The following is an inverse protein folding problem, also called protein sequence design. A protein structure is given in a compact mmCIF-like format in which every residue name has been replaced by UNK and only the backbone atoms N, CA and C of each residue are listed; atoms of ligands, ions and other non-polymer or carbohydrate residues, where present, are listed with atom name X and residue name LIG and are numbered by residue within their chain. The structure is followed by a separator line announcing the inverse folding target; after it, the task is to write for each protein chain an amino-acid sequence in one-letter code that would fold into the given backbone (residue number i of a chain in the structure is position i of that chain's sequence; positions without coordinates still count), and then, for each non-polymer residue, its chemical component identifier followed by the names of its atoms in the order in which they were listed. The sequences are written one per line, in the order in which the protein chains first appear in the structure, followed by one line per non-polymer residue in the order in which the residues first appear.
data_IF_988377178662
#
_entry.id   IF_988377178662
#
_cell.length_a   1.000
_cell.length_b   1.000
_cell.length_c   1.000
_cell.angle_alpha   90.00
_cell.angle_beta   90.00
_cell.angle_gamma   90.00
#
_symmetry.space_group_name_H-M   'P 1'
#
loop_
_entity.id
_entity.type
_entity.pdbx_description
1 polymer ?
#
# COMPACT_ATOMS: atom_id res chain seq x y z
N UNK A 1 25.07 25.42 5.78
CA UNK A 1 25.79 23.52 6.41
C UNK A 1 24.65 22.43 6.52
N UNK A 2 25.08 21.55 6.26
CA UNK A 2 24.54 20.33 6.49
C UNK A 2 25.23 20.45 8.27
N UNK A 3 24.17 19.09 8.93
CA UNK A 3 25.07 18.54 10.28
C UNK A 3 25.99 17.83 9.97
N UNK A 4 25.80 17.03 9.02
CA UNK A 4 26.55 16.03 8.64
C UNK A 4 28.37 16.76 7.66
N UNK A 5 27.89 17.73 7.66
CA UNK A 5 29.88 17.99 6.99
C UNK A 5 30.26 18.83 8.28
N UNK A 6 29.64 18.90 9.21
CA UNK A 6 30.26 19.21 10.78
C UNK A 6 31.00 18.00 11.76
N UNK A 7 31.11 16.88 11.20
CA UNK A 7 31.49 15.98 11.56
C UNK A 7 33.11 15.45 11.25
N UNK A 8 33.07 16.14 9.86
CA UNK A 8 34.47 15.75 9.01
C UNK A 8 35.19 14.23 9.28
N UNK A 9 36.20 14.54 10.32
CA UNK A 9 36.89 13.03 10.30
C UNK A 9 36.88 12.36 10.89
N UNK A 10 35.22 12.67 11.70
CA UNK A 10 35.00 11.37 13.08
C UNK A 10 33.24 11.02 11.96
N UNK A 11 33.35 10.79 11.12
CA UNK A 11 32.25 10.19 10.58
C UNK A 11 32.46 8.57 10.90
N UNK A 12 30.96 7.91 11.43
CA UNK A 12 31.15 6.68 11.37
C UNK A 12 31.90 5.62 12.30
N UNK A 13 32.65 6.87 13.41
CA UNK A 13 33.65 6.23 14.61
C UNK A 13 32.10 6.14 15.76
N UNK A 14 32.84 4.79 16.36
CA UNK A 14 31.54 4.98 17.58
C UNK A 14 31.64 5.91 18.60
N UNK A 15 32.19 6.93 18.57
CA UNK A 15 31.84 8.14 19.47
C UNK A 15 30.81 8.92 18.93
N UNK A 16 30.82 9.31 17.33
CA UNK A 16 30.00 9.51 16.92
C UNK A 16 28.73 9.05 16.11
N UNK A 17 28.77 7.14 16.15
CA UNK A 17 28.00 6.21 15.24
C UNK A 17 26.49 6.91 15.11
N UNK A 18 25.99 7.12 16.69
CA UNK A 18 24.60 7.27 16.89
C UNK A 18 23.96 8.34 16.06
N UNK A 19 25.01 9.21 16.11
CA UNK A 19 24.73 10.74 15.91
C UNK A 19 24.82 11.10 13.77
N UNK A 20 25.61 10.05 13.33
CA UNK A 20 26.14 10.22 12.35
C UNK A 20 25.08 9.32 11.50
N UNK A 21 24.62 7.72 11.90
CA UNK A 21 23.25 7.31 11.95
C UNK A 21 22.10 8.35 12.10
N UNK A 22 21.71 9.32 12.98
CA UNK A 22 20.47 10.13 13.00
C UNK A 22 20.32 11.32 12.33
N UNK A 23 21.91 11.43 11.95
CA UNK A 23 21.87 12.79 10.87
C UNK A 23 21.62 12.23 9.64
N UNK A 24 21.71 11.01 8.93
CA UNK A 24 21.60 10.57 7.68
C UNK A 24 20.50 9.97 7.72
N UNK A 25 19.49 9.18 8.43
CA UNK A 25 18.43 9.14 8.33
C UNK A 25 17.36 10.12 8.56
N UNK A 26 17.78 11.52 8.88
CA UNK A 26 16.80 12.84 9.26
C UNK A 26 16.87 13.07 8.21
N UNK A 27 18.14 13.20 7.03
CA UNK A 27 18.02 13.99 5.82
C UNK A 27 17.58 12.86 4.81
N UNK A 28 17.76 11.40 4.67
CA UNK A 28 17.32 10.00 3.90
C UNK A 28 15.84 10.60 3.86
N UNK A 29 14.92 10.62 5.08
CA UNK A 29 13.52 10.52 5.65
C UNK A 29 13.14 12.15 4.92
N UNK A 30 13.97 13.26 5.15
CA UNK A 30 13.47 14.93 4.74
C UNK A 30 13.56 14.39 3.27
N UNK A 31 14.13 14.61 2.60
CA UNK A 31 14.44 14.54 1.21
C UNK A 31 13.83 13.39 0.75
N UNK A 32 13.13 12.38 1.08
CA UNK A 32 12.17 11.09 0.27
C UNK A 32 10.72 11.94 0.88
N UNK A 33 10.53 12.62 1.82
CA UNK A 33 9.48 13.44 2.38
C UNK A 33 9.33 14.48 1.14
N UNK A 34 10.17 15.22 0.34
CA UNK A 34 10.14 16.61 -0.42
C UNK A 34 10.01 16.01 -1.98
N UNK A 35 10.34 14.72 -1.35
CA UNK A 35 10.43 14.15 -3.51
C UNK A 35 12.02 13.80 -3.95
N UNK A 36 13.14 14.25 -3.76
CA UNK A 36 14.41 14.44 -4.17
C UNK A 36 15.05 13.04 -3.73
N UNK A 37 14.36 12.23 -4.58
CA UNK A 37 14.34 10.41 -4.19
C UNK A 37 15.76 10.01 -4.17
N UNK A 38 16.53 10.95 -5.63
CA UNK A 38 18.07 10.42 -5.37
C UNK A 38 18.94 10.61 -4.36
N UNK A 39 18.48 11.80 -3.88
CA UNK A 39 19.63 12.13 -2.96
C UNK A 39 19.32 11.22 -1.45
N UNK A 40 17.99 11.33 -1.40
CA UNK A 40 17.92 10.66 0.34
C UNK A 40 17.97 8.88 -0.18
N UNK A 41 18.00 8.03 -1.37
CA UNK A 41 18.70 7.02 -1.21
C UNK A 41 20.45 6.50 -1.36
N UNK A 42 20.82 8.02 -1.60
CA UNK A 42 22.34 8.29 -0.92
C UNK A 42 22.57 8.36 0.07
N UNK A 43 21.66 9.18 1.13
CA UNK A 43 22.14 9.06 2.42
C UNK A 43 21.76 7.82 3.52
N UNK A 44 20.63 7.01 2.43
CA UNK A 44 20.25 5.87 2.84
C UNK A 44 21.46 5.15 2.67
N UNK A 45 21.94 4.77 1.78
CA UNK A 45 22.83 3.86 0.86
C UNK A 45 23.91 3.61 2.02
N UNK A 46 24.98 4.77 2.33
CA UNK A 46 25.90 5.43 3.13
C UNK A 46 25.69 4.45 4.52
N UNK A 47 24.48 4.90 5.01
CA UNK A 47 23.99 4.37 6.46
C UNK A 47 24.14 2.50 6.17
N UNK A 48 23.58 1.94 5.15
CA UNK A 48 23.90 0.42 4.89
C UNK A 48 24.99 0.17 4.64
N UNK A 49 25.66 0.89 4.15
CA UNK A 49 27.48 0.13 3.84
C UNK A 49 28.31 0.29 5.20
N UNK A 50 27.59 1.53 5.80
CA UNK A 50 29.11 1.60 7.30
C UNK A 50 28.00 0.67 8.53
N UNK A 51 27.02 0.52 8.62
CA UNK A 51 26.56 -0.39 9.77
C UNK A 51 26.10 -1.79 9.27
N UNK A 52 26.09 -2.59 10.60
CA UNK A 52 25.16 -4.25 10.46
C UNK A 52 23.99 -3.98 9.98
N UNK A 53 23.80 -5.10 9.24
CA UNK A 53 22.74 -5.51 8.36
C UNK A 53 21.56 -5.06 9.84
N UNK A 54 21.51 -5.76 10.93
CA UNK A 54 20.32 -5.39 11.94
C UNK A 54 20.19 -4.11 12.24
N UNK A 55 21.41 -3.28 12.17
CA UNK A 55 21.04 -1.67 12.70
C UNK A 55 21.02 -0.80 11.40
N UNK A 56 20.62 -0.96 10.25
CA UNK A 56 20.75 -0.54 8.96
C UNK A 56 19.10 -0.87 8.13
N UNK A 57 18.56 -1.24 9.22
CA UNK A 57 16.84 -1.73 8.83
C UNK A 57 16.13 -0.28 8.56
N UNK A 58 16.21 0.44 9.58
CA UNK A 58 15.33 2.10 8.71
C UNK A 58 15.91 2.43 7.95
N UNK A 59 17.47 2.61 7.19
CA UNK A 59 18.06 2.97 5.88
C UNK A 59 17.14 1.85 4.95
N UNK A 60 17.51 0.41 4.84
CA UNK A 60 16.38 -0.20 4.03
C UNK A 60 14.99 0.25 3.80
N UNK A 61 14.36 0.28 5.09
CA UNK A 61 13.23 0.84 4.54
C UNK A 61 13.17 2.27 3.76
N UNK A 62 13.63 3.32 3.73
CA UNK A 62 13.94 4.17 3.51
C UNK A 62 14.63 3.83 1.73
N UNK A 63 15.07 2.98 1.23
CA UNK A 63 15.36 2.46 -0.29
C UNK A 63 14.51 1.90 -0.73
N UNK A 64 13.98 1.09 -0.22
CA UNK A 64 12.36 0.35 -0.21
C UNK A 64 11.34 1.36 -1.01
N UNK A 65 11.09 2.07 0.21
CA UNK A 65 10.32 3.47 -0.43
C UNK A 65 10.41 4.38 -1.10
N UNK A 66 11.85 4.62 -1.66
CA UNK A 66 12.61 5.29 -2.60
C UNK A 66 12.14 4.73 -4.24
N UNK A 67 12.17 3.30 -3.95
CA UNK A 67 11.57 2.43 -5.40
C UNK A 67 10.09 2.63 -5.63
N UNK A 68 9.68 2.43 -4.40
CA UNK A 68 8.00 2.36 -4.72
C UNK A 68 7.75 4.09 -5.19
N UNK A 69 8.41 5.07 -5.22
CA UNK A 69 7.85 6.47 -5.46
C UNK A 69 8.43 6.47 -6.79
N UNK A 70 9.09 6.03 -7.52
CA UNK A 70 9.94 5.76 -8.73
C UNK A 70 8.97 4.75 -9.83
N UNK A 71 8.06 4.19 -8.93
CA UNK A 71 7.43 2.92 -9.56
C UNK A 71 7.77 1.58 -9.96
N UNK A 72 8.85 2.08 -9.43
CA UNK A 72 10.47 0.70 -9.59
C UNK A 72 9.45 -0.72 -8.34
N UNK A 73 8.49 -1.03 -8.64
CA UNK A 73 7.87 -2.22 -7.66
C UNK A 73 8.30 -3.57 -7.97
N UNK A 74 9.09 -4.03 -9.08
CA UNK A 74 9.41 -5.10 -9.15
C UNK A 74 10.61 -5.17 -8.36
N UNK A 75 11.80 -4.19 -8.15
CA UNK A 75 13.12 -4.21 -7.52
C UNK A 75 12.96 -3.85 -5.78
N UNK A 76 11.77 -3.37 -5.44
CA UNK A 76 11.39 -3.27 -4.36
C UNK A 76 11.26 -4.61 -3.92
N UNK A 77 9.97 -5.63 -4.32
CA UNK A 77 9.75 -6.76 -3.78
C UNK A 77 11.04 -8.01 -4.14
N UNK A 78 12.18 -7.64 -5.15
CA UNK A 78 13.39 -8.53 -5.34
C UNK A 78 14.24 -8.08 -3.90
N UNK A 79 14.26 -6.98 -3.47
CA UNK A 79 15.76 -6.26 -2.37
C UNK A 79 14.56 -6.78 -1.27
N UNK A 80 13.34 -6.32 -1.42
CA UNK A 80 12.23 -6.89 0.11
C UNK A 80 12.38 -8.00 0.54
N UNK A 81 12.37 -9.17 -0.89
CA UNK A 81 12.49 -10.42 -0.28
C UNK A 81 13.85 -10.92 0.00
N UNK A 82 15.13 -10.30 -0.42
CA UNK A 82 16.65 -10.46 0.20
C UNK A 82 16.53 -10.14 1.39
N UNK A 83 15.81 -8.47 2.11
CA UNK A 83 16.35 -8.57 3.55
C UNK A 83 15.21 -9.32 4.40
N UNK A 84 14.17 -10.01 3.72
CA UNK A 84 13.45 -11.03 4.78
C UNK A 84 14.26 -12.11 5.06
N UNK A 85 14.84 -12.49 3.79
CA UNK A 85 15.85 -13.78 3.98
C UNK A 85 17.34 -13.22 4.86
N UNK A 86 17.62 -12.24 5.08
CA UNK A 86 18.50 -11.99 5.87
C UNK A 86 17.93 -11.66 7.43
N UNK A 87 16.81 -11.43 7.43
CA UNK A 87 16.15 -11.64 8.75
C UNK A 87 15.39 -12.85 9.02
N UNK A 88 15.65 -14.40 8.67
CA UNK A 88 15.84 -15.68 8.55
C UNK A 88 14.15 -15.89 8.40
N UNK A 89 13.27 -14.96 7.56
CA UNK A 89 12.25 -15.20 7.37
C UNK A 89 12.34 -16.89 5.87
N UNK A 90 11.25 -17.59 6.20
CA UNK A 90 11.42 -18.52 5.05
C UNK A 90 10.38 -17.90 4.09
N UNK A 91 10.98 -17.35 2.86
CA UNK A 91 10.45 -17.22 1.86
C UNK A 91 10.71 -18.19 0.89
N UNK A 92 10.14 -19.12 0.07
CA UNK A 92 10.59 -19.90 -0.95
C UNK A 92 10.86 -18.89 -2.52
N UNK A 93 12.00 -19.60 -2.80
CA UNK A 93 12.06 -18.98 -4.37
C UNK A 93 10.81 -19.42 -5.34
N UNK A 94 10.47 -20.67 -4.86
CA UNK A 94 9.55 -20.77 -6.09
C UNK A 94 8.05 -21.15 -5.18
N UNK A 95 6.84 -20.60 -6.29
CA UNK A 95 5.80 -20.65 -5.26
C UNK A 95 4.92 -21.73 -6.19
N UNK A 96 4.21 -22.04 -5.35
CA UNK A 96 2.76 -23.05 -5.83
C UNK A 96 1.56 -22.79 -4.90
N UNK A 97 0.26 -22.71 -5.67
CA UNK A 97 -0.77 -22.33 -4.84
C UNK A 97 -0.99 -23.17 -3.56
N UNK A 98 -0.85 -23.97 -3.36
CA UNK A 98 -0.43 -25.29 -2.30
C UNK A 98 0.14 -24.57 -1.49
N UNK A 99 1.11 -24.22 -1.77
CA UNK A 99 2.49 -23.64 -0.83
C UNK A 99 1.37 -22.21 0.00
N UNK A 100 1.00 -21.39 -0.53
CA UNK A 100 0.30 -20.20 -0.27
C UNK A 100 -0.75 -20.89 0.42
N UNK A 101 -1.78 -21.69 -0.02
CA UNK A 101 -2.76 -21.93 1.44
C UNK A 101 -2.69 -22.73 2.44
N UNK A 102 -1.22 -23.53 2.47
CA UNK A 102 -0.27 -23.73 3.44
C UNK A 102 -0.07 -22.91 4.67
N UNK A 103 0.48 -21.78 4.19
CA UNK A 103 1.18 -20.98 4.50
C UNK A 103 -0.15 -20.03 5.43
N UNK A 104 -1.60 -20.17 4.82
CA UNK A 104 -2.23 -19.24 5.34
C UNK A 104 -2.69 -20.09 6.35
N UNK A 105 -2.90 -21.27 6.22
CA UNK A 105 -3.83 -22.28 6.84
C UNK A 105 -2.70 -21.99 8.54
N UNK A 106 -1.05 -22.18 8.23
CA UNK A 106 -0.30 -22.46 9.34
C UNK A 106 -0.59 -20.86 10.23
N UNK A 107 -0.82 -19.60 9.37
CA UNK A 107 -1.13 -18.49 9.86
C UNK A 107 -2.40 -18.74 10.71
N UNK A 108 -3.02 -18.87 10.21
CA UNK A 108 -4.13 -19.10 10.73
C UNK A 108 -4.51 -20.25 12.05
N UNK A 109 -3.57 -21.00 12.22
CA UNK A 109 -3.34 -22.03 13.18
C UNK A 109 -2.63 -21.42 14.07
N UNK A 110 -1.69 -20.45 13.82
CA UNK A 110 -1.20 -19.78 15.20
C UNK A 110 -2.34 -18.65 15.94
N UNK A 111 -2.82 -18.03 14.38
CA UNK A 111 -3.96 -17.09 15.12
C UNK A 111 -4.67 -17.47 15.73
N UNK A 112 -5.62 -19.03 15.50
CA UNK A 112 -6.92 -19.59 16.62
C UNK A 112 -6.04 -19.82 18.05
N UNK A 113 -4.76 -19.33 18.54
CA UNK A 113 -4.16 -19.41 20.08
C UNK A 113 -4.27 -17.86 20.69
N UNK A 114 -5.10 -17.02 20.22
CA UNK A 114 -5.63 -15.49 20.45
C UNK A 114 -6.84 -15.02 19.81
N UNK A 115 -7.76 -14.49 21.01
CA UNK A 115 -9.03 -13.84 20.80
C UNK A 115 -8.33 -12.64 20.42
N UNK A 116 -9.41 -11.49 19.73
CA UNK A 116 -9.12 -10.39 19.70
C UNK A 116 -8.62 -9.46 20.78
N UNK A 117 -8.66 -9.81 21.78
CA UNK A 117 -8.85 -8.82 23.24
C UNK A 117 -7.46 -9.37 23.82
N UNK A 118 -6.87 -10.83 23.03
CA UNK A 118 -5.30 -11.06 23.59
C UNK A 118 -4.50 -10.69 22.36
N UNK A 119 -4.78 -10.34 21.06
CA UNK A 119 -4.13 -9.53 20.55
C UNK A 119 -3.70 -8.32 21.05
N UNK A 120 -4.81 -7.41 21.59
CA UNK A 120 -4.65 -6.33 22.20
C UNK A 120 -3.25 -5.91 23.10
N UNK A 121 -3.93 -7.22 24.00
CA UNK A 121 -2.82 -6.99 25.21
C UNK A 121 -0.81 -7.72 24.66
N UNK A 122 -1.16 -8.31 23.31
CA UNK A 122 0.56 -8.25 22.36
C UNK A 122 1.13 -7.05 22.31
N UNK A 123 -0.51 -5.93 22.06
CA UNK A 123 0.65 -4.30 22.07
C UNK A 123 0.43 -3.55 23.51
N UNK A 124 0.48 -3.99 24.04
CA UNK A 124 0.63 -3.35 25.50
C UNK A 124 2.16 -3.30 26.10
N UNK A 125 3.28 -3.56 25.74
CA UNK A 125 4.20 -3.49 25.67
C UNK A 125 4.95 -2.19 25.54
N UNK A 126 6.62 -2.12 26.12
CA UNK A 126 7.33 -0.93 25.54
C UNK A 126 7.64 -0.98 24.12
N UNK A 127 8.30 -0.16 23.52
CA UNK A 127 8.15 -0.43 21.84
C UNK A 127 9.61 -0.61 21.90
N UNK A 128 9.92 -1.88 21.01
CA UNK A 128 11.06 -2.24 20.80
C UNK A 128 11.35 -2.12 19.03
N UNK A 129 12.14 -0.90 19.28
CA UNK A 129 12.62 -0.14 17.74
C UNK A 129 13.44 -1.11 16.95
N UNK A 130 13.47 -2.24 17.12
CA UNK A 130 14.58 -3.42 16.14
C UNK A 130 13.47 -4.43 15.48
N UNK A 131 12.39 -4.65 16.75
CA UNK A 131 11.08 -4.90 15.86
C UNK A 131 10.16 -4.17 14.96
N UNK A 132 9.62 -2.76 15.68
CA UNK A 132 9.36 -1.67 14.73
C UNK A 132 10.19 -1.58 12.97
N UNK A 133 11.23 -1.72 13.15
CA UNK A 133 12.27 -1.67 12.03
C UNK A 133 12.29 -2.74 10.89
N UNK A 134 11.64 -3.91 11.80
CA UNK A 134 11.73 -4.85 10.99
C UNK A 134 10.47 -5.13 10.44
N UNK A 135 9.47 -4.67 11.29
CA UNK A 135 7.79 -4.77 10.76
C UNK A 135 7.82 -3.59 9.72
N UNK A 136 8.53 -2.27 9.67
CA UNK A 136 8.43 -1.09 8.44
C UNK A 136 9.24 -1.84 7.29
N UNK A 137 9.99 -2.28 7.67
CA UNK A 137 10.66 -3.24 6.11
C UNK A 137 9.89 -4.14 4.97
N UNK A 138 9.18 -4.84 6.29
CA UNK A 138 8.18 -5.74 5.70
C UNK A 138 6.75 -5.19 5.27
N UNK A 139 6.23 -4.33 6.08
CA UNK A 139 4.86 -3.27 5.34
C UNK A 139 5.69 -2.31 4.04
N UNK A 140 6.68 -1.89 3.96
CA UNK A 140 7.33 -1.30 2.79
C UNK A 140 7.30 -2.33 1.27
N UNK A 141 7.30 -3.36 1.26
CA UNK A 141 7.36 -4.56 0.77
C UNK A 141 6.09 -4.80 -0.03
N UNK A 142 5.26 -4.80 0.72
CA UNK A 142 3.88 -5.45 0.73
C UNK A 142 3.32 -4.00 -0.54
N UNK A 143 3.40 -2.72 -0.69
CA UNK A 143 3.01 -1.96 -1.62
C UNK A 143 3.33 -2.71 -2.88
N UNK A 144 4.85 -2.87 -2.89
CA UNK A 144 5.63 -3.18 -4.10
C UNK A 144 4.99 -4.24 -4.53
N UNK A 145 4.65 -5.08 -3.60
CA UNK A 145 4.16 -6.60 -3.93
C UNK A 145 2.78 -6.30 -4.40
N UNK A 146 1.74 -5.98 -3.92
CA UNK A 146 0.71 -5.48 -4.24
C UNK A 146 0.10 -4.64 -5.84
N UNK A 147 1.34 -3.37 -6.13
CA UNK A 147 1.64 -2.78 -7.38
C UNK A 147 2.06 -3.86 -8.65
N UNK A 148 2.92 -4.67 -8.17
CA UNK A 148 3.64 -5.24 -9.11
C UNK A 148 2.48 -7.01 -9.71
N UNK A 149 1.56 -7.23 -8.71
CA UNK A 149 0.53 -8.18 -8.58
C UNK A 149 1.46 -9.65 -8.59
N UNK A 150 2.54 -9.21 -7.35
CA UNK A 150 3.82 -10.24 -6.86
C UNK A 150 2.92 -11.47 -6.57
N UNK A 151 2.84 -12.60 -7.08
CA UNK A 151 2.46 -13.48 -6.47
C UNK A 151 2.91 -14.08 -4.81
N UNK A 152 3.88 -13.76 -3.96
CA UNK A 152 4.82 -13.27 -2.99
C UNK A 152 3.54 -12.99 -2.14
N UNK A 153 2.87 -11.99 -2.45
CA UNK A 153 2.10 -10.87 -1.81
C UNK A 153 1.89 -11.71 0.05
N UNK A 154 0.50 -12.86 -0.54
CA UNK A 154 0.16 -13.54 0.41
C UNK A 154 1.24 -14.29 1.58
N UNK A 155 2.40 -14.88 0.88
CA UNK A 155 3.79 -15.02 1.67
C UNK A 155 3.86 -13.97 2.77
N UNK A 156 4.29 -12.71 2.19
CA UNK A 156 4.57 -12.04 2.84
C UNK A 156 3.90 -11.59 4.11
N UNK A 157 2.79 -11.66 3.81
CA UNK A 157 1.77 -11.35 4.69
C UNK A 157 1.14 -11.94 5.90
N UNK A 158 1.57 -13.56 5.64
CA UNK A 158 1.53 -14.52 6.64
C UNK A 158 2.75 -14.37 7.43
N UNK A 159 4.20 -14.02 6.51
CA UNK A 159 5.32 -13.86 7.74
C UNK A 159 5.63 -12.47 8.66
N UNK A 160 4.77 -11.50 7.95
CA UNK A 160 4.63 -10.41 8.98
C UNK A 160 3.50 -10.30 10.08
N UNK A 161 2.37 -11.18 9.63
CA UNK A 161 1.54 -11.72 10.89
C UNK A 161 1.95 -12.16 12.12
N UNK A 162 2.88 -13.65 10.87
CA UNK A 162 3.14 -14.83 12.18
C UNK A 162 4.07 -13.91 12.80
N UNK A 163 5.50 -13.15 12.60
CA UNK A 163 6.31 -12.16 13.18
C UNK A 163 5.54 -11.85 14.41
N UNK A 164 4.38 -11.04 13.95
CA UNK A 164 3.69 -9.89 15.01
C UNK A 164 2.87 -10.61 16.27
N UNK A 165 2.64 -11.87 15.87
CA UNK A 165 1.91 -12.85 16.78
C UNK A 165 2.94 -13.39 17.77
N UNK A 166 4.62 -13.60 17.49
CA UNK A 166 5.28 -14.08 18.07
C UNK A 166 6.03 -12.81 19.46
N UNK A 167 6.30 -11.84 18.58
CA UNK A 167 7.01 -10.41 19.14
C UNK A 167 6.28 -9.26 19.66
N UNK A 168 5.00 -9.36 19.27
CA UNK A 168 4.42 -8.57 19.74
C UNK A 168 3.26 -7.51 18.56
N UNK A 169 2.44 -6.84 18.82
CA UNK A 169 1.92 -6.62 17.83
C UNK A 169 1.80 -4.37 17.88
N UNK A 170 2.35 -4.20 16.51
CA UNK A 170 2.44 -2.60 16.57
C UNK A 170 1.73 -2.28 15.39
N UNK A 171 1.43 -1.46 15.35
CA UNK A 171 0.92 0.18 14.27
C UNK A 171 1.17 -0.57 13.09
N UNK A 172 2.42 -0.98 12.69
CA UNK A 172 3.03 -1.38 11.53
C UNK A 172 1.84 -2.70 11.08
N UNK A 173 1.77 -3.57 11.95
CA UNK A 173 1.60 -4.65 11.63
C UNK A 173 -0.30 -4.85 10.90
N UNK A 174 -0.34 -3.56 10.92
CA UNK A 174 -1.88 -3.52 10.67
C UNK A 174 -2.60 -3.88 9.28
N UNK A 175 -1.55 -3.19 8.38
CA UNK A 175 -1.37 -3.54 6.87
C UNK A 175 -1.36 -4.64 6.39
N UNK A 176 -0.76 -5.74 7.13
CA UNK A 176 -0.81 -7.24 6.91
C UNK A 176 -2.19 -7.86 7.36
N UNK A 177 -2.20 -7.47 8.83
CA UNK A 177 -3.93 -7.71 8.91
C UNK A 177 -4.88 -8.20 8.34
N UNK A 178 -5.10 -6.53 7.65
CA UNK A 178 -5.87 -6.26 6.75
C UNK A 178 -5.79 -6.93 5.43
N UNK A 179 -4.65 -6.96 4.86
CA UNK A 179 -4.32 -7.94 3.78
C UNK A 179 -4.74 -9.28 3.95
N UNK A 180 -4.05 -9.85 5.05
CA UNK A 180 -5.16 -11.64 5.44
C UNK A 180 -6.25 -11.41 5.31
N UNK A 181 -6.95 -10.71 5.96
CA UNK A 181 -8.52 -10.64 5.72
C UNK A 181 -8.91 -10.66 4.45
N UNK A 182 -8.41 -9.92 3.40
CA UNK A 182 -8.90 -9.79 1.91
C UNK A 182 -8.12 -10.95 1.29
N UNK A 183 -6.72 -11.85 1.53
CA UNK A 183 -6.75 -12.94 0.81
C UNK A 183 -7.39 -14.23 1.41
N UNK A 184 -8.31 -13.94 3.13
CA UNK A 184 -9.12 -14.81 3.29
C UNK A 184 -10.39 -15.04 2.00
N UNK A 185 -10.99 -13.64 1.61
CA UNK A 185 -11.43 -13.52 0.81
C UNK A 185 -11.61 -14.13 -0.47
N UNK A 186 -10.11 -13.65 -0.74
CA UNK A 186 -10.11 -13.78 -2.40
C UNK A 186 -9.27 -14.93 -3.17
N UNK A 187 -8.69 -15.83 -1.78
CA UNK A 187 -7.97 -16.90 -2.04
C UNK A 187 -8.86 -18.07 -1.57
N UNK A 188 -9.41 -17.87 -0.56
CA UNK A 188 -9.91 -19.32 0.13
C UNK A 188 -11.46 -18.90 0.19
N UNK A 189 -12.57 -17.64 -0.01
CA UNK A 189 -13.82 -17.70 0.18
C UNK A 189 -13.90 -17.95 1.33
N UNK A 190 -13.28 -17.04 2.55
CA UNK A 190 -13.70 -17.88 3.53
C UNK A 190 -13.57 -16.48 4.86
N UNK A 191 -14.96 -15.91 4.51
CA UNK A 191 -15.64 -14.56 4.82
C UNK A 191 -15.81 -14.64 6.55
N UNK A 192 -15.68 -15.78 6.90
CA UNK A 192 -15.70 -16.01 8.01
C UNK A 192 -14.52 -15.20 9.44
N UNK A 193 -13.40 -15.90 8.46
CA UNK A 193 -11.76 -15.65 8.49
C UNK A 193 -11.64 -14.29 8.82
N UNK A 194 -11.55 -13.31 7.14
CA UNK A 194 -11.71 -12.50 6.90
C UNK A 194 -12.37 -11.54 7.80
N UNK A 195 -13.71 -11.83 8.58
CA UNK A 195 -14.32 -10.83 9.25
C UNK A 195 -13.64 -10.70 10.86
N UNK A 196 -12.59 -11.84 10.93
CA UNK A 196 -11.90 -11.82 12.28
C UNK A 196 -10.56 -10.95 12.18
N UNK A 197 -9.83 -11.38 10.45
CA UNK A 197 -8.99 -10.63 10.48
C UNK A 197 -9.09 -9.09 10.34
N UNK A 198 -10.14 -8.88 9.68
CA UNK A 198 -10.65 -6.93 9.92
C UNK A 198 -11.25 -6.69 11.22
N UNK A 199 -10.99 -7.03 12.06
CA UNK A 199 -11.67 -6.79 13.71
C UNK A 199 -10.43 -6.56 14.28
N UNK A 200 -9.29 -7.43 14.25
CA UNK A 200 -7.90 -7.62 14.62
C UNK A 200 -7.36 -6.39 13.97
N UNK A 201 -7.55 -5.70 12.24
CA UNK A 201 -6.85 -4.71 12.35
C UNK A 201 -7.68 -3.09 12.93
N UNK A 202 -8.98 -3.41 12.93
CA UNK A 202 -9.66 -2.30 13.56
C UNK A 202 -9.21 -2.14 15.02
N UNK A 203 -9.16 -3.19 15.43
CA UNK A 203 -8.59 -2.58 17.10
C UNK A 203 -7.05 -1.53 16.87
N UNK A 204 -6.24 -2.33 16.68
CA UNK A 204 -4.86 -1.84 15.77
C UNK A 204 -5.23 -0.53 15.56
N UNK A 205 -6.06 -0.16 14.73
CA UNK A 205 -6.21 1.37 13.90
C UNK A 205 -6.68 2.19 15.42
N UNK A 206 -7.92 1.28 15.88
CA UNK A 206 -8.74 2.18 16.50
C UNK A 206 -8.00 2.67 18.10
N UNK A 207 -6.98 2.02 18.59
CA UNK A 207 -6.02 2.13 19.60
C UNK A 207 -4.42 2.78 19.39
N UNK A 208 -4.52 3.12 18.52
CA UNK A 208 -3.36 3.61 17.86
C UNK A 208 -3.62 5.28 17.19
N UNK A 209 -2.53 5.91 16.97
CA UNK A 209 -2.38 7.70 16.73
C UNK A 209 -2.74 7.59 15.18
N UNK A 210 -3.20 8.63 14.57
CA UNK A 210 -3.01 8.76 13.16
C UNK A 210 -1.58 8.88 12.30
N UNK A 211 -1.52 8.08 11.38
CA UNK A 211 -0.19 7.89 10.66
C UNK A 211 -0.41 7.81 9.26
N UNK A 212 0.70 7.64 8.56
CA UNK A 212 0.78 7.65 7.43
C UNK A 212 0.27 5.83 6.58
N UNK A 213 0.98 5.00 7.61
CA UNK A 213 1.27 3.84 7.52
C UNK A 213 0.08 3.03 7.79
N UNK A 214 -0.55 3.71 9.24
CA UNK A 214 -2.30 3.44 9.78
C UNK A 214 -3.27 3.81 8.55
N UNK A 215 -3.29 5.18 7.33
CA UNK A 215 -3.93 5.51 6.44
C UNK A 215 -3.47 4.04 5.63
N UNK A 216 -2.57 3.73 5.26
CA UNK A 216 -2.58 2.29 4.56
C UNK A 216 -3.62 1.38 4.74
N UNK A 217 -2.92 0.53 5.67
CA UNK A 217 -4.10 -0.17 6.31
C UNK A 217 -5.53 0.16 6.40
N UNK A 218 -6.31 1.33 6.73
CA UNK A 218 -7.14 1.62 7.02
C UNK A 218 -7.75 1.42 5.33
N UNK A 219 -7.12 2.06 4.25
CA UNK A 219 -7.66 1.74 2.58
C UNK A 219 -8.03 0.84 2.51
N UNK A 220 -6.76 -0.41 2.94
CA UNK A 220 -6.84 -1.83 2.20
C UNK A 220 -7.89 -2.44 2.96
N UNK A 221 -8.23 -2.25 4.33
CA UNK A 221 -9.51 -2.83 5.61
C UNK A 221 -10.42 -2.31 4.44
N UNK A 222 -10.92 -1.10 4.55
CA UNK A 222 -12.30 -0.54 4.03
C UNK A 222 -12.84 -0.90 2.44
N UNK A 223 -11.37 -0.61 1.89
CA UNK A 223 -11.28 -0.72 0.02
C UNK A 223 -11.82 -2.64 -0.32
N UNK A 224 -10.78 -3.17 0.71
CA UNK A 224 -10.86 -4.90 -0.19
C UNK A 224 -11.45 -5.96 1.28
N UNK A 225 -12.03 -5.51 2.09
CA UNK A 225 -12.59 -6.47 3.24
C UNK A 225 -13.71 -5.94 3.66
N UNK A 226 -13.48 -4.97 4.37
CA UNK A 226 -14.67 -4.81 5.58
C UNK A 226 -16.10 -3.99 4.74
N UNK A 227 -16.25 -3.87 3.36
CA UNK A 227 -17.20 -3.31 2.34
C UNK A 227 -18.15 -5.19 2.29
N UNK A 228 -17.66 -5.86 2.61
CA UNK A 228 -18.34 -7.37 2.88
C UNK A 228 -19.35 -7.43 4.01
N UNK A 229 -18.93 -6.46 5.08
CA UNK A 229 -19.77 -6.94 6.20
C UNK A 229 -20.47 -5.67 6.79
N UNK A 230 -20.30 -4.21 6.20
CA UNK A 230 -20.79 -3.60 6.74
C UNK A 230 -21.64 -2.33 5.37
N UNK A 231 -22.35 -1.82 5.63
CA UNK A 231 -23.02 -1.00 4.31
C UNK A 231 -22.26 -0.31 3.37
N UNK A 232 -22.29 -0.31 2.17
CA UNK A 232 -21.79 0.43 1.10
C UNK A 232 -21.91 2.22 1.87
N UNK A 233 -22.66 2.67 2.45
CA UNK A 233 -22.54 4.08 2.68
C UNK A 233 -21.26 4.94 3.95
N UNK A 234 -21.53 3.37 4.85
CA UNK A 234 -20.49 3.66 6.14
C UNK A 234 -19.19 3.45 5.13
N UNK A 235 -18.72 2.46 3.99
CA UNK A 235 -17.37 2.26 3.25
C UNK A 235 -17.15 3.33 2.70
N UNK A 236 -17.86 4.13 2.07
CA UNK A 236 -17.88 5.86 1.28
C UNK A 236 -17.43 6.74 2.43
N UNK A 237 -18.19 6.69 3.74
CA UNK A 237 -17.81 7.58 4.86
C UNK A 237 -16.81 7.34 5.60
N UNK A 238 -16.32 5.93 5.59
CA UNK A 238 -14.94 5.56 6.47
C UNK A 238 -14.14 6.41 5.33
N UNK A 239 -13.94 5.99 4.00
CA UNK A 239 -13.22 6.31 3.44
C UNK A 239 -12.68 7.56 2.65
N UNK A 240 -13.79 8.50 3.11
CA UNK A 240 -14.11 10.44 2.73
C UNK A 240 -13.22 10.57 4.31
N UNK A 241 -13.43 10.02 5.24
CA UNK A 241 -12.63 10.12 6.70
C UNK A 241 -11.06 9.60 6.15
N UNK A 242 -10.90 8.82 6.18
CA UNK A 242 -9.84 8.82 5.70
C UNK A 242 -8.85 9.88 4.74
N UNK A 243 -9.58 10.13 3.82
CA UNK A 243 -9.29 10.75 2.87
C UNK A 243 -8.93 12.31 3.60
N UNK A 244 -9.58 13.32 4.22
CA UNK A 244 -9.73 14.48 5.19
C UNK A 244 -8.17 14.11 6.16
N UNK A 245 -8.28 13.16 6.89
CA UNK A 245 -7.14 13.01 7.82
C UNK A 245 -5.99 13.00 6.91
N UNK A 246 -5.51 12.24 6.03
CA UNK A 246 -4.60 11.71 5.35
C UNK A 246 -4.00 13.46 4.52
N UNK A 247 -5.18 13.68 4.00
CA UNK A 247 -4.45 15.35 3.31
C UNK A 247 -4.66 16.16 4.78
N UNK A 248 -4.98 16.73 5.76
CA UNK A 248 -4.42 17.00 6.68
C UNK A 248 -3.12 16.92 7.11
N UNK A 249 -2.70 15.84 7.15
CA UNK A 249 -1.23 14.96 7.27
C UNK A 249 -0.55 15.69 6.18
N UNK A 250 -0.80 15.71 5.07
CA UNK A 250 -0.11 15.97 3.93
C UNK A 250 0.65 14.62 3.30
N UNK A 251 -0.36 13.21 3.88
CA UNK A 251 -0.26 12.24 3.26
C UNK A 251 -0.61 12.14 1.69
N UNK A 252 -0.06 12.52 0.76
CA UNK A 252 -0.90 13.15 -0.34
C UNK A 252 -1.48 11.60 -1.23
N UNK A 253 -0.10 10.68 -0.61
CA UNK A 253 -0.81 8.87 -1.62
C UNK A 253 -2.22 8.52 -0.83
N UNK A 254 -2.36 8.98 0.48
CA UNK A 254 -3.64 7.81 0.96
C UNK A 254 -4.92 8.92 0.76
N UNK A 255 -4.11 9.82 0.77
CA UNK A 255 -5.62 10.86 0.13
C UNK A 255 -6.22 10.59 -1.00
N UNK A 256 -5.35 10.25 -1.95
CA UNK A 256 -5.37 10.11 -3.14
C UNK A 256 -6.24 8.79 -3.68
N UNK A 257 -6.28 7.79 -2.79
CA UNK A 257 -6.21 6.30 -2.69
C UNK A 257 -8.30 6.67 -1.97
N UNK A 258 -7.56 6.82 -1.21
CA UNK A 258 -8.91 6.90 -0.16
C UNK A 258 -10.24 7.65 -1.18
N UNK A 259 -9.79 8.49 -1.62
CA UNK A 259 -10.61 9.51 -2.68
C UNK A 259 -11.07 8.65 -3.71
N UNK A 260 -10.37 8.00 -4.37
CA UNK A 260 -10.09 7.25 -5.46
C UNK A 260 -11.20 5.62 -5.52
N UNK A 261 -11.69 5.41 -3.80
CA UNK A 261 -12.02 4.35 -3.74
C UNK A 261 -13.45 4.63 -2.98
N UNK A 262 -13.75 5.86 -2.67
CA UNK A 262 -14.70 6.70 -1.99
C UNK A 262 -15.52 6.83 -3.16
N UNK A 263 -14.95 7.56 -4.16
CA UNK A 263 -15.93 7.85 -5.81
C UNK A 263 -16.31 6.75 -6.52
N UNK A 264 -15.41 5.04 -6.20
CA UNK A 264 -16.03 3.85 -6.94
C UNK A 264 -17.38 3.65 -6.15
N UNK A 265 -16.61 3.07 -4.57
CA UNK A 265 -18.18 2.67 -3.70
C UNK A 265 -19.44 3.76 -4.04
N UNK A 266 -19.44 4.77 -4.80
CA UNK A 266 -20.25 6.00 -4.47
C UNK A 266 -21.12 5.62 -5.72
N UNK A 267 -20.26 5.53 -7.05
CA UNK A 267 -20.64 4.74 -8.27
C UNK A 267 -21.92 3.40 -8.02
N UNK A 268 -21.04 2.73 -7.32
CA UNK A 268 -21.75 1.21 -6.82
C UNK A 268 -23.10 1.74 -5.89
N UNK A 269 -22.99 2.77 -5.72
CA UNK A 269 -24.39 2.90 -4.20
C UNK A 269 -25.38 3.94 -5.42
N UNK A 270 -25.12 4.01 -6.89
CA UNK A 270 -26.15 4.73 -7.55
C UNK A 270 -25.84 6.05 -7.36
N UNK A 271 -25.05 6.81 -6.95
CA UNK A 271 -25.15 7.97 -6.73
C UNK A 271 -24.68 9.09 -8.64
N UNK A 272 -25.30 9.74 -8.69
CA UNK A 272 -25.53 10.76 -9.52
C UNK A 272 -23.86 10.71 -10.07
N UNK A 273 -24.72 10.45 -12.05
CA UNK A 273 -22.80 10.07 -12.44
C UNK A 273 -22.39 11.35 -13.00
N UNK A 274 -22.98 12.20 -13.53
CA UNK A 274 -22.67 13.91 -13.48
C UNK A 274 -21.66 14.59 -12.10
N UNK A 275 -22.27 14.25 -11.21
CA UNK A 275 -21.78 14.32 -9.73
C UNK A 275 -20.52 14.32 -9.60
N UNK A 276 -20.29 12.68 -9.99
CA UNK A 276 -19.52 11.64 -9.92
C UNK A 276 -18.17 12.41 -11.02
N UNK A 277 -18.62 12.52 -11.59
CA UNK A 277 -17.69 12.72 -13.13
C UNK A 277 -16.95 14.41 -12.28
N UNK A 278 -17.70 15.28 -12.23
CA UNK A 278 -17.32 16.03 -11.43
C UNK A 278 -15.87 16.15 -10.35
N UNK A 279 -16.46 15.24 -9.66
CA UNK A 279 -15.22 14.39 -8.66
C UNK A 279 -14.65 14.12 -8.76
N UNK A 280 -14.51 12.71 -9.76
CA UNK A 280 -13.10 12.80 -10.47
C UNK A 280 -12.29 13.21 -11.11
N UNK A 281 -13.15 14.07 -11.88
CA UNK A 281 -11.95 15.33 -12.82
C UNK A 281 -11.14 16.83 -11.67
N UNK A 282 -11.70 16.72 -10.25
CA UNK A 282 -11.28 17.39 -9.12
C UNK A 282 -10.04 16.75 -9.05
N UNK A 283 -10.03 15.45 -8.68
CA UNK A 283 -8.92 14.53 -8.42
C UNK A 283 -8.14 14.23 -9.07
N UNK A 284 -8.05 14.03 -10.77
CA UNK A 284 -7.36 13.99 -11.33
C UNK A 284 -6.40 15.53 -11.02
N UNK A 285 -7.04 16.45 -11.67
CA UNK A 285 -6.46 17.51 -11.31
C UNK A 285 -5.20 17.52 -10.57
N UNK A 286 -5.81 17.26 -8.92
CA UNK A 286 -4.97 16.80 -7.51
C UNK A 286 -3.54 15.94 -8.04
N UNK A 287 -3.75 14.95 -8.71
CA UNK A 287 -3.23 13.76 -9.29
C UNK A 287 -2.27 14.41 -10.49
N UNK A 288 -1.93 15.52 -11.27
CA UNK A 288 -1.09 15.86 -12.11
C UNK A 288 0.23 15.51 -12.03
N UNK A 289 0.64 15.22 -10.85
CA UNK A 289 2.34 14.86 -10.53
C UNK A 289 2.33 13.46 -10.28
N UNK A 290 0.98 12.60 -10.35
CA UNK A 290 0.91 11.13 -10.14
C UNK A 290 0.17 10.44 -11.12
N UNK A 291 1.38 10.37 -12.26
CA UNK A 291 0.81 10.34 -13.61
C UNK A 291 0.19 8.44 -13.40
N UNK A 292 1.06 7.45 -13.18
CA UNK A 292 0.66 6.15 -12.59
C UNK A 292 -0.53 5.78 -12.26
N UNK A 293 -0.96 6.65 -10.58
CA UNK A 293 -1.85 6.50 -9.63
C UNK A 293 -2.71 7.07 -11.02
N UNK A 294 -2.90 8.18 -11.80
CA UNK A 294 -4.13 8.74 -12.18
C UNK A 294 -4.67 8.08 -13.65
N UNK A 295 -3.64 7.20 -13.95
CA UNK A 295 -4.05 5.89 -15.03
C UNK A 295 -5.50 5.16 -14.45
N UNK A 296 -5.52 4.94 -13.22
CA UNK A 296 -6.54 4.10 -12.60
C UNK A 296 -7.56 4.82 -12.56
N UNK A 297 -7.83 6.45 -12.39
CA UNK A 297 -8.78 7.20 -12.38
C UNK A 297 -9.43 7.55 -13.52
N UNK A 298 -8.29 7.91 -14.68
CA UNK A 298 -8.78 7.76 -15.83
C UNK A 298 -9.87 6.95 -16.66
N UNK A 299 -9.39 5.02 -16.25
CA UNK A 299 -10.30 4.45 -16.81
C UNK A 299 -12.12 4.28 -16.42
N UNK A 300 -11.71 5.00 -14.94
CA UNK A 300 -13.80 4.68 -14.06
C UNK A 300 -13.95 6.25 -14.97
N UNK A 301 -13.10 7.20 -15.30
CA UNK A 301 -13.75 8.32 -15.75
C UNK A 301 -14.48 8.28 -16.95
N UNK A 302 -13.59 7.41 -18.24
CA UNK A 302 -13.98 7.40 -19.64
C UNK A 302 -15.39 5.85 -19.37
N UNK A 303 -15.20 5.01 -18.23
CA UNK A 303 -16.94 4.31 -18.45
C UNK A 303 -17.43 5.37 -18.27
N UNK A 304 -17.75 6.50 -17.33
CA UNK A 304 -18.59 7.38 -16.53
C UNK A 304 -19.25 8.22 -17.86
N UNK A 305 -18.11 8.67 -18.49
CA UNK A 305 -18.02 9.54 -20.13
C UNK A 305 -19.01 9.21 -20.62
N UNK A 306 -18.75 7.59 -21.00
CA UNK A 306 -20.06 6.87 -22.11
C UNK A 306 -21.09 6.60 -21.66
N UNK A 307 -21.63 6.75 -20.17
CA UNK A 307 -22.70 6.14 -19.72
C UNK A 307 -23.29 7.28 -19.92
N UNK A 308 -22.76 8.13 -19.60
CA UNK A 308 -23.48 10.20 -19.60
C UNK A 308 -23.89 10.48 -21.16
N UNK A 309 -23.11 9.95 -22.24
CA UNK A 309 -22.81 10.26 -23.33
C UNK A 309 -22.33 11.48 -23.44
N UNK A 310 -21.39 11.88 -22.48
CA UNK A 310 -20.23 13.43 -22.94
C UNK A 310 -19.32 13.05 -22.94
N UNK A 311 -18.27 13.81 -23.22
CA UNK A 311 -16.30 14.06 -22.99
C UNK A 311 -16.34 14.58 -22.39
N UNK A 312 -15.33 14.96 -21.13
CA UNK A 312 -14.89 15.71 -20.47
C UNK A 312 -13.03 16.04 -20.93
N UNK A 313 -12.38 16.93 -20.35
CA UNK A 313 -11.09 17.07 -20.78
C UNK A 313 -10.11 16.34 -20.30
N UNK A 314 -10.48 15.39 -19.51
CA UNK A 314 -10.22 14.53 -18.49
C UNK A 314 -8.02 14.18 -18.72
N UNK A 315 -8.40 13.85 -19.76
CA UNK A 315 -7.06 13.20 -20.61
C UNK A 315 -5.94 14.40 -21.01
N UNK A 316 -6.85 15.87 -21.28
CA UNK A 316 -5.80 16.92 -21.07
C UNK A 316 -4.94 17.42 -20.18
N UNK A 317 -5.81 17.22 -19.32
CA UNK A 317 -5.19 17.65 -17.36
C UNK A 317 -3.61 17.19 -17.50
N UNK A 318 -3.05 15.90 -18.45
CA UNK A 318 -1.82 15.19 -18.51
C UNK A 318 -1.34 15.80 -19.87
N UNK A 319 -1.72 16.66 -20.17
CA UNK A 319 -0.80 17.29 -21.52
C UNK A 319 0.01 16.58 -22.48
N UNK A 320 -0.73 15.27 -22.71
CA UNK A 320 -0.99 14.10 -24.11
C UNK A 320 0.08 13.26 -23.20
N UNK A 321 0.52 13.46 -21.98
CA UNK A 321 1.82 12.44 -21.14
C UNK A 321 0.66 10.93 -21.23
N UNK A 322 -0.37 11.15 -20.97
CA UNK A 322 -1.49 10.01 -20.93
C UNK A 322 -2.43 10.30 -21.99
N UNK A 323 -2.89 9.81 -23.68
CA UNK A 323 -3.16 10.58 -24.58
C UNK A 323 -4.44 10.02 -24.66
N UNK A 324 -4.77 8.36 -24.36
CA UNK A 324 -5.96 7.81 -24.28
C UNK A 324 -5.99 6.60 -23.52
N UNK A 325 -6.89 5.77 -23.28
CA UNK A 325 -7.60 4.67 -22.16
C UNK A 325 -6.44 3.36 -23.37
N UNK A 326 -6.51 3.60 -24.13
CA UNK A 326 -5.48 2.59 -25.38
C UNK A 326 -4.41 2.48 -24.71
N UNK A 327 -3.77 3.92 -24.26
CA UNK A 327 -2.34 3.80 -23.95
C UNK A 327 -1.95 3.56 -22.60
N UNK A 328 -3.34 3.33 -21.69
CA UNK A 328 -3.24 3.17 -21.14
C UNK A 328 -3.01 1.74 -20.50
N UNK A 329 -4.15 0.82 -21.74
CA UNK A 329 -3.67 -0.64 -22.13
C UNK A 329 -2.50 -1.49 -22.33
N UNK A 330 -2.09 -0.04 -23.16
CA UNK A 330 -0.65 -0.80 -24.01
C UNK A 330 0.33 -0.64 -22.61
N UNK A 331 0.07 0.67 -22.09
CA UNK A 331 1.39 0.34 -21.12
C UNK A 331 1.52 -0.68 -19.53
N UNK A 332 -0.16 -0.78 -19.27
CA UNK A 332 -0.18 -2.07 -18.61
C UNK A 332 0.43 -3.38 -18.87
N UNK A 333 0.11 -3.52 -20.05
CA UNK A 333 0.39 -4.48 -20.83
C UNK A 333 1.75 -4.86 -20.94
N UNK A 334 2.58 -4.03 -21.34
CA UNK A 334 4.05 -3.67 -21.27
C UNK A 334 4.80 -4.11 -19.97
N UNK A 335 3.97 -3.42 -19.17
CA UNK A 335 4.43 -3.70 -17.26
C UNK A 335 4.01 -4.86 -16.53
N UNK A 336 3.03 -5.70 -17.26
CA UNK A 336 2.59 -6.97 -17.08
C UNK A 336 1.65 -6.54 -15.54
N UNK A 337 0.89 -5.51 -15.69
CA UNK A 337 0.15 -4.86 -14.40
C UNK A 337 -1.11 -5.03 -14.75
N UNK A 338 -1.23 -6.64 -14.02
CA UNK A 338 -2.47 -7.19 -14.23
C UNK A 338 -4.06 -6.41 -13.40
N UNK A 339 -3.71 -5.31 -12.59
CA UNK A 339 -4.72 -4.82 -12.18
C UNK A 339 -5.26 -4.15 -13.00
N UNK A 340 -4.37 -3.45 -13.52
CA UNK A 340 -4.74 -2.19 -14.47
C UNK A 340 -5.67 -3.14 -15.97
N UNK A 341 -4.88 -4.09 -16.21
CA UNK A 341 -5.43 -4.75 -17.62
C UNK A 341 -7.00 -5.27 -16.95
N UNK A 342 -7.52 -5.93 -15.40
CA UNK A 342 -8.32 -6.41 -15.23
C UNK A 342 -8.93 -4.92 -15.39
N UNK A 343 -9.26 -4.47 -14.60
CA UNK A 343 -9.76 -2.84 -14.09
C UNK A 343 -10.53 -2.35 -15.80
N UNK A 344 -9.67 -2.05 -16.79
CA UNK A 344 -9.81 -1.63 -18.26
C UNK A 344 -11.24 -2.98 -18.72
N UNK A 345 -11.17 -3.97 -18.85
CA UNK A 345 -11.73 -5.23 -19.18
C UNK A 345 -12.73 -5.23 -18.41
N UNK A 346 -13.11 -5.23 -16.94
CA UNK A 346 -14.07 -4.72 -16.28
C UNK A 346 -14.94 -3.71 -16.51
N UNK A 347 -14.50 -2.37 -16.64
CA UNK A 347 -15.17 -1.44 -17.38
C UNK A 347 -15.59 -1.70 -18.67
N UNK A 348 -15.16 -1.82 -19.54
CA UNK A 348 -15.24 -2.03 -20.67
C UNK A 348 -16.70 -2.89 -20.42
N UNK A 349 -16.28 -4.14 -19.85
CA UNK A 349 -17.45 -5.12 -19.63
C UNK A 349 -19.18 -4.23 -18.91
N UNK A 350 -18.52 -3.64 -18.19
CA UNK A 350 -19.87 -2.92 -17.80
C UNK A 350 -20.28 -2.05 -18.26
N UNK A 351 -20.24 -1.12 -19.23
CA UNK A 351 -20.17 -0.16 -20.51
C UNK A 351 -21.13 -0.94 -21.50
N UNK A 352 -20.53 -2.20 -21.81
CA UNK A 352 -21.03 -2.89 -23.01
C UNK A 352 -22.34 -3.84 -22.30
N UNK A 353 -22.20 -4.44 -21.22
CA UNK A 353 -23.75 -4.86 -20.71
C UNK A 353 -24.82 -4.12 -20.15
N UNK A 354 -24.22 -2.79 -19.78
CA UNK A 354 -25.53 -1.60 -19.39
C UNK A 354 -25.80 -1.19 -20.71
N UNK A 355 -25.31 -0.44 -22.03
CA UNK A 355 -26.07 -0.44 -23.39
C UNK A 355 -26.51 -2.03 -23.64
N UNK A 356 -26.82 -3.10 -23.57
CA UNK A 356 -27.63 -3.97 -24.50
C UNK A 356 -26.32 -5.06 -25.06
N UNK A 357 -25.32 -4.36 -25.43
CA UNK A 357 -24.19 -5.42 -26.66
C UNK A 357 -23.44 -6.20 -25.71
N UNK A 358 -24.46 -7.52 -25.54
CA UNK A 358 -24.15 -8.60 -24.51
C UNK A 358 -23.24 -9.68 -25.63
N UNK A 359 -22.99 -9.09 -26.68
CA UNK A 359 -21.74 -10.27 -27.62
C UNK A 359 -20.63 -9.49 -27.50
N UNK A 360 -20.59 -8.05 -27.37
CA UNK A 360 -18.98 -7.38 -27.23
C UNK A 360 -18.45 -7.11 -25.36
N UNK A 361 -19.25 -7.75 -24.27
CA UNK A 361 -19.67 -7.91 -22.96
C UNK A 361 -19.43 -9.49 -22.66
#
# INVERSE_FOLDING_TARGET
KKGIDLLYDSLWCNETLDLCRALHEGAASALLFLGDISDARQYANVIIDNLPFADSLAAQYMVLRSWERMGKYEEQVDRGSAILRGLNFDIPLELSPSFIMDAMAHTSNIASKYSIEQIAKLRSGKVDTRKKNILLSLNSIITGALRSSSPFLPLITCAVVNYSLQNGVYEESALSFACLGYFKIALAGDYKEARYWANATSLILNTSGTNSILNRANIVLHSFVQHFFVSTQETIFSLLNINKTAAAMGDVESAIYSMLFSLRFSFYAGENLALLLNSFCELLRTMKRYKEVAKVALIDVVMIETLIGTKSNAFDIFEGTIPTENFILADAKAKQNIVSIELIHTRRFFTAFWFGDYQKA
#
